data_IF_317954278944
#
_entry.id   IF_317954278944
#
_cell.length_a   1.000
_cell.length_b   1.000
_cell.length_c   1.000
_cell.angle_alpha   90.00
_cell.angle_beta   90.00
_cell.angle_gamma   90.00
#
_symmetry.space_group_name_H-M   'P 1'
#
loop_
_entity.id
_entity.type
_entity.pdbx_description
1 polymer ?
#
# COMPACT_ATOMS: atom_id res chain seq x y z
N UNK A 1 1.98 6.88 9.47
CA UNK A 1 1.96 7.66 8.05
C UNK A 1 2.12 6.77 6.93
N UNK A 2 2.03 6.11 5.75
CA UNK A 2 2.30 4.80 5.29
C UNK A 2 3.46 6.08 3.85
N UNK A 3 3.59 5.18 3.23
CA UNK A 3 5.02 5.97 2.26
C UNK A 3 5.20 4.92 1.27
N UNK A 4 5.67 5.04 0.11
CA UNK A 4 5.75 4.33 -1.10
C UNK A 4 7.50 4.06 -1.13
N UNK A 5 8.38 3.22 -1.47
CA UNK A 5 9.19 3.16 -2.16
C UNK A 5 9.78 3.00 -3.37
N UNK A 6 10.47 4.07 -3.75
CA UNK A 6 11.17 4.44 -5.30
C UNK A 6 12.77 4.47 -5.47
N UNK A 7 12.73 3.17 -6.18
CA UNK A 7 14.18 2.46 -6.32
C UNK A 7 14.40 3.41 -7.58
N UNK A 8 15.71 3.47 -7.49
CA UNK A 8 16.37 4.36 -8.82
C UNK A 8 16.52 3.72 -10.02
N UNK A 9 15.99 2.01 -9.67
CA UNK A 9 16.40 1.09 -10.87
C UNK A 9 14.93 1.02 -11.57
N UNK A 10 14.32 2.22 -11.41
CA UNK A 10 12.44 2.60 -12.19
C UNK A 10 13.21 3.24 -13.77
N UNK A 11 14.58 3.89 -13.11
CA UNK A 11 15.00 4.38 -14.33
C UNK A 11 15.69 3.32 -15.63
N UNK A 12 15.06 2.95 -16.33
CA UNK A 12 15.63 1.94 -17.58
C UNK A 12 14.65 2.31 -18.27
N UNK A 13 14.59 1.00 -18.82
CA UNK A 13 13.92 0.76 -20.17
C UNK A 13 12.26 0.86 -20.38
N UNK A 14 11.59 0.07 -18.75
CA UNK A 14 10.26 0.43 -18.94
C UNK A 14 9.72 1.79 -18.61
N UNK A 15 10.62 2.45 -18.36
CA UNK A 15 9.85 3.62 -17.53
C UNK A 15 9.96 4.42 -19.50
N UNK A 16 11.32 4.41 -19.71
CA UNK A 16 11.22 5.08 -20.92
C UNK A 16 10.30 4.58 -21.95
N UNK A 17 9.84 3.21 -21.73
CA UNK A 17 8.19 2.83 -22.90
C UNK A 17 7.12 3.35 -22.25
N UNK A 18 6.96 3.78 -20.80
CA UNK A 18 6.25 4.44 -20.71
C UNK A 18 5.97 5.65 -21.40
N UNK A 19 6.44 6.63 -20.64
CA UNK A 19 6.66 8.12 -21.44
C UNK A 19 6.89 8.36 -23.00
N UNK A 20 7.78 7.50 -23.66
CA UNK A 20 7.42 7.11 -25.13
C UNK A 20 6.05 6.88 -25.82
N UNK A 21 5.12 5.95 -24.97
CA UNK A 21 3.89 6.06 -25.58
C UNK A 21 3.09 6.83 -25.27
N UNK A 22 2.79 7.71 -24.08
CA UNK A 22 2.50 8.76 -23.50
C UNK A 22 2.47 10.43 -24.52
N UNK A 23 4.17 10.33 -24.79
CA UNK A 23 4.78 11.51 -25.36
C UNK A 23 4.66 12.63 -23.90
N UNK A 24 4.85 12.03 -22.83
CA UNK A 24 5.26 13.16 -21.63
C UNK A 24 6.71 12.62 -21.50
N UNK A 25 7.62 13.65 -20.23
CA UNK A 25 8.73 13.82 -19.70
C UNK A 25 9.16 12.30 -19.11
N UNK A 26 10.05 12.51 -18.71
CA UNK A 26 10.51 11.31 -17.41
C UNK A 26 9.47 11.63 -16.05
N UNK A 27 9.72 13.00 -15.67
CA UNK A 27 9.21 13.55 -14.90
C UNK A 27 7.58 13.30 -14.37
N UNK A 28 6.97 13.56 -15.69
CA UNK A 28 5.91 12.86 -15.87
C UNK A 28 5.06 11.67 -15.45
N UNK A 29 5.67 10.86 -16.36
CA UNK A 29 5.57 9.30 -16.26
C UNK A 29 6.01 8.61 -14.48
N UNK A 30 7.46 9.31 -14.06
CA UNK A 30 7.50 9.14 -12.81
C UNK A 30 6.58 9.46 -11.99
N UNK A 31 6.14 10.52 -11.91
CA UNK A 31 5.19 11.30 -11.22
C UNK A 31 3.53 10.44 -11.15
N UNK A 32 3.06 10.15 -12.09
CA UNK A 32 2.28 8.73 -12.88
C UNK A 32 2.52 7.68 -12.08
N UNK A 33 3.58 7.50 -11.79
CA UNK A 33 4.10 6.02 -11.16
C UNK A 33 3.63 6.00 -9.58
N UNK A 34 4.47 7.01 -9.33
CA UNK A 34 4.12 7.24 -7.48
C UNK A 34 2.97 7.46 -7.37
N UNK A 35 1.79 8.25 -8.19
CA UNK A 35 0.74 8.54 -7.44
C UNK A 35 -0.14 7.17 -7.83
N UNK A 36 0.08 6.25 -8.60
CA UNK A 36 -0.71 4.98 -8.58
C UNK A 36 -0.20 3.82 -7.51
N UNK A 37 0.99 3.93 -7.44
CA UNK A 37 1.69 3.59 -6.00
C UNK A 37 1.03 4.13 -4.62
N UNK A 38 0.75 5.64 -4.55
CA UNK A 38 0.05 5.67 -3.84
C UNK A 38 -1.41 5.34 -3.28
N UNK A 39 -1.73 5.40 -4.57
CA UNK A 39 -3.30 4.00 -4.64
C UNK A 39 -3.16 2.72 -4.31
N UNK A 40 -2.24 2.12 -4.77
CA UNK A 40 -2.31 0.98 -4.09
C UNK A 40 -1.97 0.96 -2.49
N UNK A 41 -1.01 1.92 -2.31
CA UNK A 41 -0.94 1.78 -0.30
C UNK A 41 -2.71 1.59 -0.02
N UNK A 42 -3.29 2.03 -0.40
CA UNK A 42 -4.99 1.55 0.13
C UNK A 42 -5.89 0.76 0.07
N UNK A 43 -5.50 0.27 -1.25
CA UNK A 43 -6.41 -0.75 -2.78
C UNK A 43 -6.03 -1.90 -2.92
N UNK A 44 -4.61 -2.12 -2.66
CA UNK A 44 -3.85 -3.19 -3.20
C UNK A 44 -3.24 -3.71 -2.06
N UNK A 45 -3.64 -5.18 -2.30
CA UNK A 45 -3.61 -6.40 -1.33
C UNK A 45 -1.39 -6.82 -1.66
N UNK A 46 -1.14 -7.43 -0.33
CA UNK A 46 -0.03 -7.70 0.00
C UNK A 46 0.77 -7.75 -1.44
N UNK A 47 0.00 -8.78 -2.52
CA UNK A 47 1.07 -9.32 -3.48
C UNK A 47 0.27 -7.89 -4.61
N UNK A 48 0.15 -7.22 -4.47
CA UNK A 48 -0.43 -6.11 -5.54
C UNK A 48 -1.81 -5.96 -6.29
N UNK A 49 -2.30 -7.30 -5.75
CA UNK A 49 -3.78 -7.49 -6.49
C UNK A 49 -4.61 -6.30 -5.95
N UNK A 50 -5.56 -5.45 -6.30
CA UNK A 50 -6.56 -4.92 -6.01
C UNK A 50 -7.73 -5.59 -6.94
N UNK A 51 -8.62 -5.96 -5.86
CA UNK A 51 -9.88 -6.81 -6.11
C UNK A 51 -10.87 -6.15 -6.91
N UNK A 52 -11.15 -6.98 -7.41
CA UNK A 52 -12.45 -6.36 -8.25
C UNK A 52 -12.06 -4.94 -9.61
N UNK A 53 -10.89 -4.39 -9.23
CA UNK A 53 -10.94 -3.62 -9.57
C UNK A 53 -10.69 -3.47 -11.94
N UNK A 54 -11.21 -2.40 -12.11
CA UNK A 54 -11.33 -2.13 -13.67
C UNK A 54 -10.47 -1.24 -13.76
N UNK A 55 -10.51 -0.85 -15.63
CA UNK A 55 -9.63 0.41 -15.74
C UNK A 55 -10.25 1.69 -15.34
N UNK A 56 -11.31 1.81 -15.44
CA UNK A 56 -11.99 3.17 -14.94
C UNK A 56 -11.91 3.30 -13.82
N UNK A 57 -11.80 2.05 -12.65
CA UNK A 57 -11.14 2.52 -10.80
C UNK A 57 -10.21 3.81 -10.95
N UNK A 58 -8.96 3.01 -11.76
CA UNK A 58 -7.44 4.19 -11.98
C UNK A 58 -8.03 4.88 -12.86
N UNK A 59 -8.23 5.07 -14.08
CA UNK A 59 -8.61 6.50 -14.75
C UNK A 59 -9.46 7.61 -13.67
N UNK A 60 -10.20 7.05 -13.02
CA UNK A 60 -10.88 8.15 -12.24
C UNK A 60 -10.35 8.66 -11.07
N UNK A 61 -8.82 8.27 -10.46
CA UNK A 61 -8.42 8.09 -9.32
C UNK A 61 -7.56 8.96 -10.00
N UNK A 62 -6.52 8.76 -11.39
CA UNK A 62 -5.59 9.50 -12.05
C UNK A 62 -6.23 11.18 -12.60
N UNK A 63 -7.60 10.71 -12.94
CA UNK A 63 -7.95 12.40 -13.58
C UNK A 63 -8.36 13.08 -12.14
N UNK A 64 -8.78 12.73 -11.11
CA UNK A 64 -8.72 13.24 -9.53
C UNK A 64 -7.35 13.90 -9.33
N UNK A 65 -6.42 13.65 -9.57
CA UNK A 65 -5.45 13.89 -9.06
C UNK A 65 -4.44 14.55 -10.52
N UNK A 66 -4.28 14.19 -11.14
CA UNK A 66 -3.90 14.99 -12.57
C UNK A 66 -4.57 16.05 -12.76
N UNK A 67 -5.66 17.05 -12.17
CA UNK A 67 -5.97 18.41 -12.24
C UNK A 67 -5.09 19.25 -13.15
N UNK A 68 -5.84 19.41 -14.36
CA UNK A 68 -4.76 20.30 -15.13
C UNK A 68 -3.50 19.62 -15.88
N UNK A 69 -3.43 18.43 -16.04
CA UNK A 69 -2.91 17.50 -16.89
C UNK A 69 -3.54 16.90 -17.99
N UNK A 70 -2.44 17.30 -19.13
CA UNK A 70 -3.27 17.49 -20.11
C UNK A 70 -3.25 16.36 -21.42
N UNK A 71 -2.63 15.38 -20.09
CA UNK A 71 -2.78 13.60 -20.78
C UNK A 71 -4.16 13.00 -20.07
N UNK A 72 -4.50 12.40 -21.10
CA UNK A 72 -5.63 11.82 -21.35
C UNK A 72 -5.87 10.09 -19.89
N UNK A 73 -6.55 9.76 -19.34
CA UNK A 73 -6.12 8.81 -17.72
C UNK A 73 -6.61 7.99 -18.53
N UNK A 74 -7.01 7.68 -19.96
CA UNK A 74 -7.58 6.66 -20.35
C UNK A 74 -6.28 5.96 -21.04
N UNK A 75 -5.25 6.75 -21.54
CA UNK A 75 -4.11 6.79 -22.86
C UNK A 75 -3.05 6.30 -21.26
N UNK A 76 -3.59 6.64 -20.21
CA UNK A 76 -2.53 6.86 -19.08
C UNK A 76 -2.49 5.07 -18.70
N UNK A 77 -3.77 4.79 -18.16
CA UNK A 77 -3.70 2.96 -18.21
C UNK A 77 -3.54 2.72 -18.64
N UNK A 78 -4.00 2.35 -20.29
CA UNK A 78 -3.70 1.77 -21.31
C UNK A 78 -2.17 1.49 -21.34
N UNK A 79 -1.48 2.84 -21.26
CA UNK A 79 0.29 2.53 -21.55
C UNK A 79 1.35 2.48 -20.20
N UNK A 80 0.26 1.84 -19.39
CA UNK A 80 0.59 1.41 -18.00
C UNK A 80 0.74 -0.49 -18.01
N UNK A 81 -0.36 -0.44 -19.08
CA UNK A 81 -0.55 -1.88 -19.38
C UNK A 81 0.44 -2.65 -20.26
N UNK A 82 0.58 -1.28 -21.02
CA UNK A 82 1.46 -1.93 -22.65
C UNK A 82 2.89 -1.91 -21.78
N UNK A 83 2.99 -1.12 -20.97
CA UNK A 83 4.65 -0.97 -20.30
C UNK A 83 4.59 -2.00 -19.46
N UNK A 84 4.10 -3.12 -19.29
CA UNK A 84 4.15 -3.65 -18.09
C UNK A 84 4.05 -3.54 -16.73
N UNK A 85 3.68 -1.93 -16.37
CA UNK A 85 3.48 -1.30 -15.06
C UNK A 85 2.05 -1.96 -14.27
N UNK A 86 0.93 -2.39 -14.97
CA UNK A 86 -0.05 -3.20 -14.45
C UNK A 86 -0.32 -4.22 -15.12
N UNK A 87 -0.78 -5.20 -14.55
CA UNK A 87 -0.82 -6.27 -15.25
C UNK A 87 -2.51 -7.15 -14.94
N UNK A 88 -3.07 -8.00 -15.54
CA UNK A 88 -4.47 -8.43 -15.35
C UNK A 88 -4.40 -9.64 -14.94
N UNK A 89 -5.36 -9.76 -13.97
CA UNK A 89 -5.52 -10.53 -13.05
C UNK A 89 -7.17 -11.32 -13.29
N UNK A 90 -7.18 -12.52 -12.92
CA UNK A 90 -8.96 -13.44 -12.89
C UNK A 90 -9.94 -12.30 -11.63
N UNK A 91 -8.97 -11.77 -10.69
CA UNK A 91 -9.59 -11.11 -9.64
C UNK A 91 -9.41 -9.71 -9.49
N UNK A 92 -8.97 -8.97 -10.73
CA UNK A 92 -8.96 -7.55 -10.73
C UNK A 92 -7.29 -6.91 -11.96
N UNK A 93 -7.40 -6.00 -11.24
CA UNK A 93 -5.88 -5.58 -11.66
C UNK A 93 -4.84 -5.73 -10.37
N UNK A 94 -3.76 -6.27 -11.06
CA UNK A 94 -2.22 -6.23 -10.02
C UNK A 94 -1.15 -5.49 -10.29
N UNK A 95 -0.80 -4.54 -9.53
CA UNK A 95 0.42 -3.83 -9.63
C UNK A 95 1.90 -4.77 -9.90
N UNK A 96 2.66 -4.39 -10.65
CA UNK A 96 3.45 -5.27 -11.14
C UNK A 96 4.57 -5.37 -10.19
N UNK A 97 5.29 -6.35 -10.00
CA UNK A 97 5.74 -6.36 -8.95
C UNK A 97 5.82 -5.05 -7.33
N UNK A 98 4.55 -5.37 -7.35
CA UNK A 98 4.29 -4.84 -5.67
C UNK A 98 4.94 -5.36 -4.78
N UNK A 99 4.97 -5.96 -4.72
CA UNK A 99 5.92 -6.98 -3.14
C UNK A 99 7.39 -6.52 -3.20
N UNK A 100 8.10 -6.71 -4.50
CA UNK A 100 9.34 -6.10 -4.31
C UNK A 100 9.43 -4.96 -3.93
N UNK A 101 9.06 -4.17 -5.15
CA UNK A 101 8.91 -2.34 -4.79
C UNK A 101 8.91 -2.23 -3.22
N UNK A 102 7.34 -2.21 -2.70
CA UNK A 102 7.33 -1.99 -1.33
C UNK A 102 7.63 -3.12 -0.28
N UNK A 103 8.85 -3.85 -0.33
CA UNK A 103 8.92 -4.51 0.40
C UNK A 103 9.26 -3.88 2.15
N UNK A 104 9.72 -2.66 2.15
CA UNK A 104 10.33 -1.93 3.31
C UNK A 104 9.21 -1.60 3.82
N UNK A 105 8.18 -1.15 3.38
CA UNK A 105 7.05 -0.39 4.03
C UNK A 105 5.83 -2.04 4.54
N UNK A 106 5.89 -3.11 3.32
CA UNK A 106 5.35 -3.82 4.31
C UNK A 106 6.12 -4.28 5.35
N UNK A 107 7.75 -4.55 5.36
CA UNK A 107 8.00 -4.79 6.47
C UNK A 107 7.57 -3.70 7.93
N UNK A 108 7.88 -2.41 8.21
CA UNK A 108 7.59 -1.75 9.09
C UNK A 108 5.88 -1.76 9.30
N UNK A 109 5.48 -1.81 8.54
CA UNK A 109 3.37 -2.05 8.62
C UNK A 109 4.00 -3.75 9.66
N UNK A 110 4.31 -4.15 8.85
CA UNK A 110 4.26 -6.14 9.97
C UNK A 110 4.74 -5.72 11.35
N UNK A 111 5.43 -4.98 11.10
CA UNK A 111 6.64 -4.87 12.41
C UNK A 111 6.10 -3.73 13.30
N UNK A 112 4.95 -3.09 13.13
CA UNK A 112 3.88 -1.78 13.90
C UNK A 112 2.66 -2.70 14.17
N UNK A 113 2.38 -3.93 13.48
CA UNK A 113 1.46 -4.14 13.75
C UNK A 113 1.69 -5.48 15.11
N UNK A 114 2.92 -5.97 15.08
CA UNK A 114 3.27 -6.96 16.01
C UNK A 114 3.86 -6.48 17.34
N UNK A 115 3.96 -4.82 17.19
CA UNK A 115 4.46 -4.46 18.56
C UNK A 115 2.75 -3.88 19.20
N UNK A 116 1.83 -3.30 18.43
CA UNK A 116 0.66 -2.97 18.60
C UNK A 116 0.01 -4.19 19.50
N UNK A 117 0.19 -5.61 18.93
CA UNK A 117 -0.06 -6.94 19.30
C UNK A 117 0.57 -6.96 20.92
N UNK A 118 2.04 -6.96 20.80
CA UNK A 118 2.03 -7.24 22.06
C UNK A 118 2.22 -6.19 23.26
N UNK A 119 1.81 -4.86 22.89
CA UNK A 119 1.25 -4.08 23.53
C UNK A 119 -0.23 -4.52 23.97
N UNK A 120 -0.76 -4.46 23.18
CA UNK A 120 -2.82 -4.63 24.04
C UNK A 120 -2.30 -5.99 24.89
N UNK A 121 -1.29 -7.42 24.48
CA UNK A 121 -1.51 -8.50 25.26
C UNK A 121 -0.63 -7.98 26.63
N UNK A 122 0.33 -7.24 26.55
CA UNK A 122 0.92 -7.20 27.77
C UNK A 122 -0.06 -6.13 28.62
N UNK A 123 -0.93 -5.01 28.03
CA UNK A 123 -1.54 -4.69 29.26
C UNK A 123 -2.75 -5.52 29.72
N UNK A 124 -3.37 -6.71 29.01
CA UNK A 124 -4.38 -7.29 29.17
C UNK A 124 -3.55 -8.46 30.46
N UNK A 125 -2.15 -8.66 30.23
CA UNK A 125 -1.60 -9.52 31.36
C UNK A 125 -1.41 -8.50 32.54
N UNK A 126 -0.81 -7.56 32.58
CA UNK A 126 -1.08 -6.67 33.70
C UNK A 126 -2.38 -6.07 33.89
N UNK A 127 -3.03 -6.27 33.73
CA UNK A 127 -4.87 -6.01 34.04
C UNK A 127 -4.98 -7.14 35.13
N UNK A 128 -4.80 -8.05 34.37
CA UNK A 128 -5.07 -9.80 34.73
C UNK A 128 -4.57 -9.84 35.90
N UNK A 129 -2.99 -9.77 36.05
CA UNK A 129 -2.37 -10.09 37.25
C UNK A 129 -2.91 -8.22 38.63
N UNK A 130 -2.79 -7.68 38.24
CA UNK A 130 -3.55 -6.75 39.25
C UNK A 130 -4.86 -7.11 39.34
N UNK A 131 -5.94 -7.70 39.33
CA UNK A 131 -6.96 -8.50 39.31
C UNK A 131 -7.18 -9.32 39.98
N UNK A 132 -5.79 -10.40 39.53
CA UNK A 132 -6.03 -11.68 41.27
C UNK A 132 -5.06 -11.23 42.03
N UNK A 133 -3.96 -10.30 42.19
CA UNK A 133 -3.31 -9.28 43.26
C UNK A 133 -4.59 -8.92 44.34
N UNK A 134 -6.06 -7.94 43.79
CA UNK A 134 -6.71 -7.95 44.36
C UNK A 134 -7.84 -9.13 45.03
N UNK A 135 -8.12 -10.32 44.30
CA UNK A 135 -8.80 -10.75 44.65
C UNK A 135 -8.03 -11.68 45.94
N UNK A 136 -6.85 -11.93 45.65
CA UNK A 136 -5.97 -12.55 46.74
C UNK A 136 -5.87 -11.79 48.33
N UNK A 137 -6.03 -10.73 48.07
CA UNK A 137 -6.06 -9.67 49.54
C UNK A 137 -7.47 -9.25 50.25
N UNK A 138 -8.40 -9.51 48.90
CA UNK A 138 -9.65 -9.21 49.38
C UNK A 138 -10.18 -11.11 50.48
N UNK A 139 -9.26 -12.22 49.83
CA UNK A 139 -9.54 -13.51 50.36
C UNK A 139 -8.85 -13.23 51.71
N UNK A 140 -7.48 -12.95 51.86
CA UNK A 140 -6.74 -12.79 52.85
C UNK A 140 -7.79 -12.23 54.02
N UNK A 141 -8.42 -10.64 53.80
CA UNK A 141 -9.29 -10.43 54.45
C UNK A 141 -10.45 -10.19 55.23
N UNK A 142 -10.83 -11.74 54.39
CA UNK A 142 -11.91 -12.33 54.65
C UNK A 142 -12.09 -13.55 56.03
N UNK A 143 -10.59 -13.44 56.25
CA UNK A 143 -10.07 -14.75 57.08
C UNK A 143 -10.07 -14.32 58.57
N UNK A 144 -9.92 -13.03 58.94
CA UNK A 144 -10.56 -12.71 60.28
C UNK A 144 -11.84 -12.77 60.43
#
# INVERSE_FOLDING_TARGET
MAWISVHESIDGPKLRNLYKQLGCSKFEATGILNFLWFWGLTNAERDGLILYAEKEDIERYLYGVGAGCVLDPKKIVDALFDSGWLDWSPHGICIHDWETWQAQWQKAKDARERDAARKRESRRNSKAAAQNEEKADAAKDGHT
#
